data_IF_579265590939
#
_entry.id   IF_579265590939
#
_cell.length_a   1.000
_cell.length_b   1.000
_cell.length_c   1.000
_cell.angle_alpha   90.00
_cell.angle_beta   90.00
_cell.angle_gamma   90.00
#
_symmetry.space_group_name_H-M   'P 1'
#
loop_
_entity.id
_entity.type
_entity.pdbx_description
1 polymer ?
#
# COMPACT_ATOMS: atom_id res chain seq x y z
N UNK A 1 -9.97 -28.75 -15.78
CA UNK A 1 -9.67 -27.94 -14.91
C UNK A 1 -8.08 -26.92 -15.20
N UNK A 2 -8.26 -25.95 -15.39
CA UNK A 2 -7.59 -25.10 -16.09
C UNK A 2 -6.75 -24.14 -15.14
N UNK A 3 -5.45 -24.17 -14.96
CA UNK A 3 -4.52 -23.48 -14.19
C UNK A 3 -5.12 -22.53 -14.32
N UNK A 4 -5.49 -21.41 -13.14
CA UNK A 4 -5.22 -19.91 -13.83
C UNK A 4 -3.92 -18.97 -13.48
N UNK A 5 -3.33 -18.78 -14.14
CA UNK A 5 -2.33 -18.05 -13.34
C UNK A 5 -1.35 -18.23 -14.36
N UNK A 6 -1.26 -17.04 -15.73
CA UNK A 6 -0.32 -17.48 -16.75
C UNK A 6 0.90 -16.55 -16.18
N UNK A 7 2.08 -16.73 -16.61
CA UNK A 7 2.98 -15.41 -16.38
C UNK A 7 2.75 -14.03 -16.91
N UNK A 8 1.50 -13.70 -16.56
CA UNK A 8 0.71 -12.50 -17.66
C UNK A 8 1.71 -11.14 -16.51
N UNK A 9 2.75 -10.32 -16.66
CA UNK A 9 3.19 -9.57 -16.09
C UNK A 9 1.89 -8.15 -15.68
N UNK A 10 1.67 -7.67 -14.17
CA UNK A 10 0.96 -7.11 -13.93
C UNK A 10 1.49 -5.41 -13.87
N UNK A 11 1.61 -4.96 -15.08
CA UNK A 11 2.26 -3.78 -14.75
C UNK A 11 1.63 -2.26 -14.10
N UNK A 12 2.29 -1.68 -13.56
CA UNK A 12 2.07 -0.14 -12.91
C UNK A 12 2.29 0.45 -14.15
N UNK A 13 1.11 1.53 -15.02
CA UNK A 13 1.82 2.24 -16.24
C UNK A 13 2.54 3.12 -15.30
N UNK A 14 2.28 3.67 -14.05
CA UNK A 14 3.17 4.53 -13.95
C UNK A 14 4.59 4.20 -13.09
N UNK A 15 4.62 3.07 -12.99
CA UNK A 15 6.10 2.37 -13.12
C UNK A 15 7.11 1.61 -14.04
N UNK A 16 8.19 2.82 -14.04
CA UNK A 16 8.83 2.31 -15.60
C UNK A 16 9.75 1.26 -15.15
N UNK A 17 8.93 -0.51 -15.62
CA UNK A 17 9.63 -1.75 -15.32
C UNK A 17 11.10 -1.69 -16.38
N UNK A 18 10.98 -0.93 -17.09
CA UNK A 18 11.34 -1.44 -18.10
C UNK A 18 12.92 -0.44 -18.08
N UNK A 19 13.25 0.67 -17.02
CA UNK A 19 14.37 0.94 -16.48
C UNK A 19 14.65 0.54 -15.66
N UNK A 20 14.39 -0.38 -14.86
CA UNK A 20 14.96 -1.28 -13.80
C UNK A 20 14.99 -2.66 -14.09
N UNK A 21 15.17 -3.43 -15.26
CA UNK A 21 15.68 -4.34 -15.46
C UNK A 21 16.26 -5.37 -14.48
N UNK A 22 15.92 -6.43 -14.09
CA UNK A 22 17.01 -7.69 -13.26
C UNK A 22 17.60 -7.98 -14.35
N UNK A 23 19.32 -7.94 -13.88
CA UNK A 23 20.66 -8.47 -14.02
C UNK A 23 20.29 -9.66 -14.74
N UNK A 24 20.87 -9.80 -16.02
CA UNK A 24 20.67 -11.11 -16.81
C UNK A 24 21.23 -12.61 -16.04
N UNK A 25 22.05 -12.45 -15.02
CA UNK A 25 22.54 -13.93 -14.35
C UNK A 25 22.10 -13.89 -12.97
N UNK A 26 20.70 -13.27 -12.63
CA UNK A 26 19.94 -13.25 -11.24
C UNK A 26 18.37 -13.22 -12.16
N UNK A 27 17.68 -13.40 -13.71
CA UNK A 27 16.64 -13.21 -14.52
C UNK A 27 15.77 -14.91 -13.51
N UNK A 28 16.44 -16.11 -13.80
CA UNK A 28 16.09 -17.16 -13.03
C UNK A 28 15.59 -16.68 -12.05
N UNK A 29 16.30 -16.94 -10.98
CA UNK A 29 15.79 -16.86 -9.26
C UNK A 29 14.85 -15.83 -9.79
N UNK A 30 14.94 -14.49 -10.04
CA UNK A 30 14.10 -13.24 -9.81
C UNK A 30 12.73 -14.26 -10.03
N UNK A 31 12.47 -14.73 -11.49
CA UNK A 31 11.18 -14.84 -12.47
C UNK A 31 10.95 -16.03 -10.82
N UNK A 32 11.32 -17.26 -10.29
CA UNK A 32 11.72 -17.97 -9.64
C UNK A 32 10.58 -17.51 -8.65
N UNK A 33 11.31 -16.60 -7.71
CA UNK A 33 10.85 -15.81 -6.14
C UNK A 33 8.99 -15.45 -6.76
N UNK A 34 9.36 -14.80 -8.02
CA UNK A 34 7.75 -13.96 -8.30
C UNK A 34 7.27 -14.91 -8.37
N UNK A 35 7.22 -16.07 -8.71
CA UNK A 35 6.04 -17.09 -9.02
C UNK A 35 6.00 -18.04 -8.14
N UNK A 36 6.71 -17.88 -6.60
CA UNK A 36 6.48 -18.27 -5.33
C UNK A 36 5.88 -17.56 -4.14
N UNK A 37 6.33 -16.41 -4.81
CA UNK A 37 5.45 -14.67 -3.74
C UNK A 37 4.12 -14.83 -4.54
N UNK A 38 4.31 -14.63 -6.17
CA UNK A 38 2.55 -15.18 -5.98
C UNK A 38 1.59 -16.13 -5.89
N UNK A 39 2.32 -17.12 -5.61
CA UNK A 39 1.68 -18.89 -4.81
C UNK A 39 1.49 -18.52 -3.93
N UNK A 40 1.81 -17.67 -2.93
CA UNK A 40 2.18 -17.11 -1.27
C UNK A 40 1.39 -16.43 -1.05
N UNK A 41 1.06 -15.12 -1.53
CA UNK A 41 -0.29 -14.02 -1.26
C UNK A 41 -1.56 -14.63 -1.92
N UNK A 42 -1.37 -15.32 -3.18
CA UNK A 42 -2.83 -16.06 -3.26
C UNK A 42 -3.54 -16.80 -2.05
N UNK A 43 -2.88 -17.07 -1.42
CA UNK A 43 -3.43 -18.16 -0.28
C UNK A 43 -3.03 -17.22 1.09
N UNK A 44 -2.80 -15.67 1.09
CA UNK A 44 -2.52 -14.91 2.36
C UNK A 44 -3.35 -13.98 2.51
N UNK A 45 -3.82 -13.17 3.66
CA UNK A 45 -4.57 -12.47 3.99
C UNK A 45 -3.24 -11.09 4.33
N UNK A 46 -3.30 -10.03 3.88
CA UNK A 46 -2.44 -8.80 3.85
C UNK A 46 -3.34 -7.18 4.22
N UNK A 47 -2.75 -6.82 5.27
CA UNK A 47 -3.05 -5.28 5.45
C UNK A 47 -2.08 -4.84 4.58
N UNK A 48 -2.94 -3.53 3.64
CA UNK A 48 -1.90 -2.78 3.16
C UNK A 48 -2.07 -1.16 4.17
N UNK A 49 -1.34 -0.94 5.05
CA UNK A 49 -1.38 0.81 5.74
C UNK A 49 -0.67 1.74 5.13
N UNK A 50 -1.26 3.17 5.74
CA UNK A 50 -0.25 3.92 5.06
C UNK A 50 -0.94 5.65 5.97
N UNK A 51 -0.17 6.46 5.91
CA UNK A 51 -0.27 7.77 6.07
C UNK A 51 -0.51 8.87 5.25
N UNK A 52 -1.96 9.52 5.54
CA UNK A 52 -2.25 10.39 4.44
C UNK A 52 -2.60 11.56 5.00
N UNK A 53 -1.85 13.05 4.20
CA UNK A 53 -2.42 14.29 4.92
C UNK A 53 -1.74 14.87 3.17
N UNK A 54 -3.18 15.89 2.92
CA UNK A 54 -3.07 16.61 1.70
C UNK A 54 -2.46 15.75 0.32
N UNK A 55 -2.89 14.59 0.40
CA UNK A 55 -2.68 13.39 -0.89
C UNK A 55 -3.74 13.57 -1.77
N UNK A 56 -4.69 14.40 -2.06
CA UNK A 56 -5.94 14.14 -2.93
C UNK A 56 -5.28 14.38 -4.13
N UNK A 57 -4.28 14.58 -4.78
CA UNK A 57 -4.18 14.73 -6.70
C UNK A 57 -3.39 12.92 -6.40
N UNK A 58 -3.00 12.56 -5.11
CA UNK A 58 -2.30 11.36 -5.78
C UNK A 58 -3.26 9.64 -5.10
N UNK A 59 -4.27 10.03 -4.26
CA UNK A 59 -5.01 8.90 -3.79
C UNK A 59 -6.04 8.29 -4.69
N UNK A 60 -6.59 8.66 -6.15
CA UNK A 60 -7.35 7.98 -6.66
C UNK A 60 -6.49 7.20 -7.86
N UNK A 61 -4.89 7.04 -7.58
CA UNK A 61 -4.21 6.34 -7.93
C UNK A 61 -3.81 5.19 -7.55
N UNK A 62 -3.33 5.91 -6.30
CA UNK A 62 -3.26 4.84 -5.02
C UNK A 62 -4.26 3.58 -5.12
N UNK A 63 -5.49 4.21 -4.69
CA UNK A 63 -6.46 2.99 -4.48
C UNK A 63 -6.26 2.21 -5.54
N UNK A 64 -5.94 2.91 -6.87
CA UNK A 64 -6.43 1.96 -7.98
C UNK A 64 -4.88 0.75 -8.02
N UNK A 65 -3.88 1.07 -7.55
CA UNK A 65 -2.84 -0.16 -7.19
C UNK A 65 -3.09 -0.41 -5.99
N UNK A 66 -3.33 -0.35 -4.50
CA UNK A 66 -3.75 -1.03 -3.62
C UNK A 66 -5.12 -2.37 -4.06
N UNK A 67 -6.08 -1.74 -4.47
CA UNK A 67 -6.96 -2.64 -4.89
C UNK A 67 -6.08 -3.62 -5.92
N UNK A 68 -5.59 -3.70 -6.80
CA UNK A 68 -4.97 -4.25 -7.74
C UNK A 68 -3.72 -5.40 -6.95
N UNK A 69 -2.98 -4.23 -6.24
CA UNK A 69 -2.02 -5.68 -5.52
C UNK A 69 -3.40 -6.66 -4.59
N UNK A 70 -4.05 -6.07 -4.18
CA UNK A 70 -4.67 -6.80 -3.01
C UNK A 70 -5.55 -7.78 -3.71
N UNK A 71 -5.98 -8.01 -5.26
CA UNK A 71 -6.24 -8.90 -6.14
C UNK A 71 -5.41 -10.18 -6.18
N UNK A 72 -4.05 -9.88 -6.52
CA UNK A 72 -3.19 -10.73 -5.63
C UNK A 72 -3.10 -11.88 -4.39
N UNK A 73 -4.13 -11.19 -3.53
CA UNK A 73 -3.93 -12.02 -2.29
C UNK A 73 -5.25 -12.58 -2.03
N UNK A 74 -5.52 -13.81 -1.08
CA UNK A 74 -6.48 -14.26 -0.65
C UNK A 74 -7.66 -13.45 -0.62
N UNK A 75 -7.38 -12.72 0.63
CA UNK A 75 -7.95 -11.60 1.30
C UNK A 75 -6.99 -10.27 1.74
N UNK A 76 -7.74 -8.88 1.75
CA UNK A 76 -7.12 -8.06 1.52
C UNK A 76 -7.83 -7.10 2.52
N UNK A 77 -6.86 -6.06 3.27
CA UNK A 77 -7.52 -4.77 3.97
C UNK A 77 -6.78 -3.64 3.67
N UNK A 78 -7.07 -2.44 3.68
CA UNK A 78 -6.21 -1.01 3.51
C UNK A 78 -6.88 -0.31 5.12
N UNK A 79 -5.33 -0.28 5.35
CA UNK A 79 -5.69 0.87 6.87
C UNK A 79 -5.10 2.34 6.50
N UNK A 80 -5.87 3.11 6.54
CA UNK A 80 -4.94 4.57 6.22
C UNK A 80 -5.64 5.49 6.96
N UNK A 81 -4.71 6.07 8.15
CA UNK A 81 -4.62 7.03 8.89
C UNK A 81 -4.56 8.34 8.13
N UNK A 82 -5.25 9.37 8.47
CA UNK A 82 -5.13 10.47 7.80
C UNK A 82 -5.38 11.56 9.27
N UNK A 83 -5.01 12.43 8.62
CA UNK A 83 -4.49 13.57 9.44
C UNK A 83 -4.35 15.36 9.27
N UNK A 84 -5.52 16.21 9.70
CA UNK A 84 -5.27 17.19 9.67
C UNK A 84 -4.54 18.16 8.24
N UNK A 85 -5.28 17.17 7.06
CA UNK A 85 -5.67 17.47 5.61
C UNK A 85 -6.71 18.90 5.23
N UNK A 86 -6.02 19.53 4.77
CA UNK A 86 -6.86 20.89 4.02
C UNK A 86 -7.49 20.69 2.64
N UNK A 87 -7.27 19.39 1.74
CA UNK A 87 -7.42 19.32 0.61
C UNK A 87 -8.62 18.36 0.59
N UNK A 88 -9.00 17.76 -0.43
CA UNK A 88 -10.03 16.82 -0.78
C UNK A 88 -9.80 15.49 0.02
N UNK A 89 -8.50 15.07 0.25
CA UNK A 89 -7.98 14.02 1.18
C UNK A 89 -9.53 12.83 1.99
N UNK A 90 -9.56 13.67 2.99
CA UNK A 90 -10.82 12.93 3.71
C UNK A 90 -11.86 12.60 3.14
N UNK A 91 -12.10 13.17 2.32
CA UNK A 91 -13.51 13.18 1.40
C UNK A 91 -13.22 12.24 0.19
N UNK A 92 -12.47 12.14 -0.07
CA UNK A 92 -11.93 11.00 -0.59
C UNK A 92 -11.76 9.47 -0.53
N UNK A 93 -10.87 9.81 0.74
CA UNK A 93 -11.07 8.44 1.31
C UNK A 93 -12.58 7.92 2.54
N UNK A 94 -13.37 8.92 2.67
CA UNK A 94 -14.63 8.52 3.38
C UNK A 94 -15.45 7.64 1.76
N UNK A 95 -15.13 7.82 0.49
CA UNK A 95 -16.08 7.75 -0.14
C UNK A 95 -15.34 6.13 -0.80
N UNK A 96 -14.22 6.57 -0.61
CA UNK A 96 -13.28 5.01 -0.57
C UNK A 96 -14.04 3.75 0.70
N UNK A 97 -13.73 4.19 1.64
CA UNK A 97 -14.24 3.35 2.73
C UNK A 97 -15.89 3.22 2.74
N UNK A 98 -16.89 3.80 1.67
CA UNK A 98 -17.91 3.55 1.41
C UNK A 98 -18.51 2.49 0.22
N UNK A 99 -17.42 2.92 -0.67
CA UNK A 99 -17.30 1.88 -1.72
C UNK A 99 -17.06 0.23 -1.93
N UNK A 100 -16.31 0.36 -0.54
CA UNK A 100 -15.47 -0.85 -0.10
C UNK A 100 -15.47 -1.12 1.27
N UNK A 101 -15.42 -2.47 1.69
CA UNK A 101 -15.21 -2.50 3.33
C UNK A 101 -14.45 -3.05 3.74
N UNK A 102 -13.57 -3.52 2.78
CA UNK A 102 -12.37 -4.09 2.97
C UNK A 102 -10.96 -2.32 3.49
N UNK A 103 -11.77 -1.41 3.47
CA UNK A 103 -11.27 -0.11 3.87
C UNK A 103 -11.26 0.60 5.03
N UNK A 104 -10.58 0.53 5.79
CA UNK A 104 -10.66 1.11 7.49
C UNK A 104 -9.82 2.68 7.49
N UNK A 105 -10.68 3.41 7.56
CA UNK A 105 -9.79 5.05 7.75
C UNK A 105 -10.25 5.42 8.96
N UNK A 106 -8.99 5.80 9.80
CA UNK A 106 -8.82 6.50 11.21
C UNK A 106 -8.67 7.55 10.47
N UNK A 107 -9.67 8.82 10.55
CA UNK A 107 -9.59 10.50 10.09
C UNK A 107 -9.39 11.24 11.64
N UNK A 108 -8.62 12.02 11.51
CA UNK A 108 -8.66 12.69 13.31
C UNK A 108 -8.00 14.29 12.60
N UNK A 109 -8.41 15.12 13.54
CA UNK A 109 -7.94 16.22 13.68
C UNK A 109 -7.33 16.70 14.77
N UNK A 110 -5.65 15.87 14.45
CA UNK A 110 -4.64 16.28 15.57
C UNK A 110 -4.34 17.50 16.17
N UNK A 111 -4.49 18.42 15.02
CA UNK A 111 -3.94 19.60 15.06
C UNK A 111 -1.85 19.76 14.95
N UNK A 112 -1.07 18.72 14.26
CA UNK A 112 -0.39 18.56 14.41
C UNK A 112 0.37 19.30 13.12
N UNK A 113 1.57 20.17 13.34
CA UNK A 113 2.11 21.51 12.97
C UNK A 113 2.86 20.11 11.69
N UNK A 114 2.77 21.14 10.16
CA UNK A 114 3.13 20.96 9.46
C UNK A 114 5.24 20.94 9.62
N UNK A 115 5.62 19.70 9.35
CA UNK A 115 6.99 19.94 9.94
C UNK A 115 7.53 19.86 8.59
N UNK A 116 8.73 20.20 8.28
CA UNK A 116 9.55 20.58 6.86
C UNK A 116 9.84 18.84 6.74
N UNK A 117 10.33 19.11 5.37
CA UNK A 117 11.07 17.75 4.73
C UNK A 117 11.87 17.11 5.06
N UNK A 118 12.35 16.14 5.99
CA UNK A 118 13.76 15.88 6.18
C UNK A 118 13.36 14.74 6.79
N UNK A 119 14.99 14.48 8.12
CA UNK A 119 14.95 13.50 8.93
C UNK A 119 15.13 14.24 10.04
N UNK A 120 14.75 15.20 10.80
CA UNK A 120 14.25 15.97 11.73
C UNK A 120 13.85 15.42 12.78
N UNK A 121 13.99 15.32 14.11
CA UNK A 121 13.79 14.42 15.18
C UNK A 121 12.20 14.65 15.72
N UNK A 122 12.20 15.61 15.81
CA UNK A 122 10.21 15.80 15.73
C UNK A 122 9.35 15.55 14.81
N UNK A 123 9.79 15.39 13.65
CA UNK A 123 8.99 14.57 12.41
C UNK A 123 9.17 13.46 12.25
N UNK A 124 10.06 12.71 12.49
CA UNK A 124 10.40 11.29 13.01
C UNK A 124 9.41 10.62 14.14
N UNK A 125 9.48 11.62 14.96
CA UNK A 125 8.41 11.33 16.35
C UNK A 125 7.03 11.26 16.29
N UNK A 126 6.74 12.27 15.80
CA UNK A 126 5.18 12.89 14.92
C UNK A 126 4.34 11.39 13.76
N UNK A 127 5.58 11.15 12.65
CA UNK A 127 5.57 10.35 11.51
C UNK A 127 5.20 8.65 12.72
N UNK A 128 6.37 8.26 13.90
CA UNK A 128 6.09 7.64 14.73
C UNK A 128 5.01 7.12 15.19
N UNK A 129 3.82 8.58 15.75
CA UNK A 129 2.96 8.36 16.54
C UNK A 129 1.70 8.41 15.86
N UNK A 130 1.63 8.57 14.45
CA UNK A 130 0.65 8.49 13.39
C UNK A 130 0.73 6.97 12.84
N UNK A 131 1.81 6.46 12.67
CA UNK A 131 2.02 4.83 12.29
C UNK A 131 1.65 4.02 13.57
N UNK A 132 1.51 4.66 14.68
CA UNK A 132 1.44 3.55 15.71
C UNK A 132 -0.03 3.32 15.61
N UNK A 133 -0.91 4.55 15.38
CA UNK A 133 -2.33 4.46 15.18
C UNK A 133 -2.52 3.00 13.95
N UNK A 134 -2.55 3.00 13.13
CA UNK A 134 -2.45 1.91 12.16
C UNK A 134 -2.05 0.28 12.80
N UNK A 135 -1.27 0.74 13.45
CA UNK A 135 -0.50 -0.55 14.32
C UNK A 135 -1.41 -1.08 14.68
N UNK A 136 -2.30 0.25 15.77
CA UNK A 136 -2.88 -0.26 17.08
C UNK A 136 -4.43 -1.28 16.49
N UNK A 137 -4.84 -0.19 14.96
CA UNK A 137 -5.29 -1.02 14.54
C UNK A 137 -5.74 -1.96 13.89
N UNK A 138 -4.22 -2.42 13.05
CA UNK A 138 -4.02 -3.88 13.26
C UNK A 138 -4.18 -4.95 14.21
N UNK A 139 -3.88 -4.57 15.28
CA UNK A 139 -4.01 -5.37 15.93
C UNK A 139 -4.92 -5.66 16.81
N UNK A 140 -5.51 -4.68 16.81
CA UNK A 140 -7.43 -4.81 17.33
C UNK A 140 -7.84 -5.68 16.26
N UNK A 141 -7.66 -5.62 14.94
CA UNK A 141 -8.98 -5.90 14.22
C UNK A 141 -8.50 -6.84 12.92
N UNK A 142 -7.22 -7.01 12.91
CA UNK A 142 -6.71 -7.58 11.93
C UNK A 142 -5.52 -8.16 11.91
N UNK A 143 -5.65 -9.54 13.48
CA UNK A 143 -4.03 -9.46 13.53
C UNK A 143 -4.11 -11.09 13.24
N UNK A 144 -4.96 -11.37 12.77
CA UNK A 144 -4.45 -12.56 11.79
C UNK A 144 -4.20 -12.87 10.59
N UNK A 145 -3.86 -11.56 9.94
CA UNK A 145 -2.82 -10.65 8.81
C UNK A 145 -1.98 -11.85 8.90
N UNK A 146 -1.56 -13.02 7.57
CA UNK A 146 0.27 -12.88 7.62
C UNK A 146 0.61 -12.15 6.59
N UNK A 147 0.56 -10.78 6.28
CA UNK A 147 1.74 -9.71 5.87
C UNK A 147 1.00 -8.32 6.22
N UNK A 148 1.33 -7.56 7.08
CA UNK A 148 1.68 -6.18 6.86
C UNK A 148 2.15 -5.44 6.07
N UNK A 149 1.71 -4.64 4.89
CA UNK A 149 2.32 -3.78 3.68
C UNK A 149 2.57 -2.48 4.10
N UNK A 150 3.40 -1.73 4.61
CA UNK A 150 3.48 -0.57 4.69
C UNK A 150 3.62 0.44 3.17
N UNK A 151 2.40 1.66 2.60
CA UNK A 151 2.73 1.90 1.67
C UNK A 151 2.95 3.74 1.72
N UNK A 152 3.25 4.08 1.20
CA UNK A 152 3.33 5.82 0.70
C UNK A 152 2.23 6.41 0.42
N UNK A 153 1.17 6.73 0.64
CA UNK A 153 -0.05 7.44 -0.08
C UNK A 153 -0.03 8.13 -1.40
N UNK A 154 1.30 9.17 -1.19
CA UNK A 154 1.60 10.06 -2.05
C UNK A 154 2.79 9.73 -3.16
N UNK A 155 2.58 8.28 -3.79
CA UNK A 155 3.54 7.98 -4.57
C UNK A 155 3.44 7.94 -6.35
N UNK A 156 3.66 8.93 -6.87
CA UNK A 156 3.77 9.18 -8.16
C UNK A 156 3.66 8.20 -9.13
N UNK A 157 4.86 7.33 -8.74
CA UNK A 157 5.64 6.66 -9.78
C UNK A 157 5.49 5.26 -9.73
N UNK A 158 4.57 5.20 -8.95
CA UNK A 158 3.87 3.82 -8.57
C UNK A 158 5.18 2.86 -7.64
N UNK A 159 4.50 1.49 -7.93
CA UNK A 159 5.49 0.52 -7.46
C UNK A 159 5.67 -1.05 -8.10
N UNK A 160 6.93 -1.55 -8.56
CA UNK A 160 6.69 -2.97 -8.83
C UNK A 160 5.80 -4.08 -8.23
N UNK A 161 4.83 -4.74 -8.86
CA UNK A 161 4.11 -5.59 -8.71
C UNK A 161 5.01 -6.69 -7.88
N UNK A 162 5.88 -6.86 -9.18
CA UNK A 162 6.62 -8.27 -9.59
C UNK A 162 7.61 -7.83 -8.33
N UNK A 163 8.25 -6.82 -8.17
CA UNK A 163 9.34 -6.46 -7.16
C UNK A 163 8.53 -6.54 -5.38
N UNK A 164 7.25 -6.87 -5.44
CA UNK A 164 6.28 -6.98 -4.18
C UNK A 164 6.68 -8.60 -4.02
N UNK A 165 6.53 -9.43 -5.48
CA UNK A 165 6.31 -10.46 -5.40
C UNK A 165 7.65 -11.35 -4.64
N UNK A 166 8.54 -10.72 -5.26
CA UNK A 166 10.05 -11.51 -5.18
C UNK A 166 10.82 -11.77 -3.87
#
# INVERSE_FOLDING_TARGET
>A
MTTPGGDTPLPDPAFPEDRYPCLPYLEEEYRKRVRLGRGRLARSTVVFCGLARDVAPALPATRARLERAGALCADYRVVIVENDSRDETPDLLARWRRDDDRVDVLSEELGLPRLPAGRGRARMEQLAACRNRYLDRIDDRYDDADYVIVVDTDLPSGFSYQGLLS
#
